data_IF_904194180424
#
_entry.id   IF_904194180424
#
_cell.length_a   1.000
_cell.length_b   1.000
_cell.length_c   1.000
_cell.angle_alpha   90.00
_cell.angle_beta   90.00
_cell.angle_gamma   90.00
#
_symmetry.space_group_name_H-M   'P 1'
#
loop_
_entity.id
_entity.type
_entity.pdbx_description
1 polymer ?
#
# COMPACT_ATOMS: atom_id res chain seq x y z
N UNK A 1 -12.32 66.50 -9.58
CA UNK A 1 -11.07 65.54 -9.77
C UNK A 1 -11.51 64.21 -8.79
N UNK A 2 -12.40 63.14 -9.37
CA UNK A 2 -12.39 61.95 -8.73
C UNK A 2 -11.42 61.31 -8.70
N UNK A 3 -11.04 60.83 -7.35
CA UNK A 3 -9.57 59.88 -7.11
C UNK A 3 -10.19 58.17 -7.51
N UNK A 4 -9.17 57.42 -8.67
CA UNK A 4 -8.88 56.45 -9.12
C UNK A 4 -8.63 55.50 -8.15
N UNK A 5 -9.57 54.58 -8.23
CA UNK A 5 -9.97 53.50 -7.48
C UNK A 5 -9.16 52.54 -7.87
N UNK A 6 -7.76 52.12 -7.48
CA UNK A 6 -6.97 50.76 -7.52
C UNK A 6 -7.69 49.61 -7.64
N UNK A 7 -7.98 48.95 -8.89
CA UNK A 7 -8.42 47.64 -9.09
C UNK A 7 -6.93 46.64 -8.75
N UNK A 8 -6.63 45.75 -7.87
CA UNK A 8 -6.31 44.77 -7.33
C UNK A 8 -6.94 43.80 -8.31
N UNK A 9 -5.42 43.67 -9.37
CA UNK A 9 -5.84 42.59 -10.37
C UNK A 9 -5.53 41.09 -9.77
N UNK A 10 -6.74 40.45 -9.39
CA UNK A 10 -6.29 39.02 -8.73
C UNK A 10 -5.46 37.98 -10.19
N UNK A 11 -4.60 37.66 -10.12
CA UNK A 11 -3.95 36.98 -10.83
C UNK A 11 -4.63 36.13 -10.34
N UNK A 12 -5.16 34.61 -11.46
CA UNK A 12 -5.39 33.59 -11.22
C UNK A 12 -4.54 32.41 -10.58
N UNK A 13 -4.93 31.87 -10.27
CA UNK A 13 -3.97 30.81 -8.83
C UNK A 13 -3.55 29.86 -9.71
N UNK A 14 -3.53 29.72 -11.35
CA UNK A 14 -2.78 28.96 -12.02
C UNK A 14 -1.34 28.96 -12.39
N UNK A 15 -0.55 30.44 -11.95
CA UNK A 15 0.51 30.10 -12.13
C UNK A 15 1.96 29.66 -11.13
N UNK A 16 1.30 29.33 -9.93
CA UNK A 16 2.36 28.61 -9.05
C UNK A 16 2.43 27.29 -9.38
N UNK A 17 1.76 26.33 -10.40
CA UNK A 17 2.46 25.28 -11.20
C UNK A 17 3.50 25.85 -12.04
N UNK A 18 4.56 26.05 -11.30
CA UNK A 18 6.19 26.54 -11.92
C UNK A 18 7.03 25.13 -12.00
N UNK A 19 6.81 25.46 -13.74
CA UNK A 19 8.06 24.14 -13.96
C UNK A 19 8.38 23.47 -13.97
N UNK A 20 7.50 22.14 -13.95
CA UNK A 20 8.28 20.71 -13.81
C UNK A 20 8.22 20.33 -15.41
N UNK A 21 9.77 20.26 -16.04
CA UNK A 21 9.98 20.39 -17.24
C UNK A 21 9.28 19.14 -17.69
N UNK A 22 8.82 19.08 -19.34
CA UNK A 22 8.35 17.96 -19.67
C UNK A 22 9.73 16.65 -19.49
N UNK A 23 10.73 17.04 -19.61
CA UNK A 23 11.77 16.35 -19.32
C UNK A 23 11.67 15.66 -18.21
N UNK A 24 11.88 16.40 -16.93
CA UNK A 24 11.85 15.64 -15.59
C UNK A 24 10.53 15.47 -15.27
N UNK A 25 9.63 15.34 -15.61
CA UNK A 25 8.16 14.67 -15.69
C UNK A 25 8.25 12.78 -16.50
N UNK A 26 8.92 13.31 -17.67
CA UNK A 26 9.88 11.73 -18.46
C UNK A 26 10.30 11.06 -17.37
N UNK A 27 11.65 11.67 -17.21
CA UNK A 27 12.65 11.58 -15.92
C UNK A 27 11.67 10.73 -14.92
N UNK A 28 10.69 11.17 -14.21
CA UNK A 28 9.87 10.81 -12.76
C UNK A 28 9.05 9.49 -13.41
N UNK A 29 8.58 9.32 -14.51
CA UNK A 29 8.04 8.65 -14.84
C UNK A 29 8.67 7.02 -15.79
N UNK A 30 9.71 7.54 -15.74
CA UNK A 30 11.41 7.02 -16.65
C UNK A 30 11.58 5.99 -14.68
N UNK A 31 11.37 6.57 -14.03
CA UNK A 31 12.19 6.56 -12.63
C UNK A 31 10.98 5.88 -12.29
N UNK A 32 9.78 6.06 -12.16
CA UNK A 32 8.91 5.04 -11.85
C UNK A 32 9.07 3.90 -12.39
N UNK A 33 8.48 3.78 -13.64
CA UNK A 33 8.52 2.51 -13.97
C UNK A 33 9.48 1.74 -14.70
N UNK A 34 10.82 2.14 -14.27
CA UNK A 34 11.96 1.42 -14.02
C UNK A 34 11.95 0.30 -12.92
N UNK A 35 11.59 1.58 -11.58
CA UNK A 35 11.11 0.76 -10.23
C UNK A 35 10.03 -0.42 -10.43
N UNK A 36 8.93 0.12 -10.95
CA UNK A 36 7.68 -1.17 -10.95
C UNK A 36 9.20 -2.70 -11.90
N UNK A 37 9.20 -2.26 -12.83
CA UNK A 37 10.25 -3.44 -13.75
C UNK A 37 11.10 -3.43 -12.84
N UNK A 38 11.81 -3.29 -11.75
CA UNK A 38 12.91 -3.80 -11.17
C UNK A 38 11.84 -4.59 -9.87
N UNK A 39 10.59 -4.19 -9.30
CA UNK A 39 10.23 -4.74 -8.63
C UNK A 39 9.48 -5.51 -9.19
N UNK A 40 9.01 -5.97 -9.96
CA UNK A 40 8.19 -7.45 -10.30
C UNK A 40 9.15 -8.33 -11.00
N UNK A 41 10.21 -7.96 -11.93
CA UNK A 41 11.57 -9.25 -11.65
C UNK A 41 12.09 -9.65 -10.38
N UNK A 42 12.03 -8.63 -9.37
CA UNK A 42 12.30 -9.50 -8.35
C UNK A 42 11.43 -9.98 -7.94
N UNK A 43 9.75 -9.83 -8.06
CA UNK A 43 9.03 -10.67 -6.98
C UNK A 43 9.11 -12.06 -8.18
N UNK A 44 9.04 -12.06 -9.56
CA UNK A 44 9.46 -12.96 -10.30
C UNK A 44 10.43 -14.12 -10.10
N UNK A 45 11.58 -13.24 -9.75
CA UNK A 45 12.86 -14.80 -9.57
C UNK A 45 12.29 -15.10 -7.83
N UNK A 46 11.89 -14.39 -6.90
CA UNK A 46 11.88 -14.81 -5.67
C UNK A 46 10.51 -16.01 -6.10
N UNK A 47 9.70 -16.08 -6.92
CA UNK A 47 8.62 -16.53 -7.25
C UNK A 47 9.08 -18.33 -7.89
N UNK A 48 10.26 -17.94 -8.76
CA UNK A 48 10.86 -18.90 -9.51
C UNK A 48 12.03 -19.66 -8.17
N UNK A 49 12.34 -19.15 -7.46
CA UNK A 49 13.12 -19.74 -6.54
C UNK A 49 11.71 -20.88 -5.18
N UNK A 50 10.60 -20.68 -5.55
CA UNK A 50 9.21 -21.19 -4.93
C UNK A 50 9.04 -20.15 -3.96
N UNK A 51 8.50 -19.21 -4.10
CA UNK A 51 8.18 -18.05 -3.03
C UNK A 51 6.71 -18.14 -3.47
N UNK A 52 5.81 -18.81 -2.30
CA UNK A 52 4.53 -19.17 -2.35
C UNK A 52 4.35 -20.78 -2.27
N UNK A 53 5.27 -21.50 -3.00
CA UNK A 53 5.18 -23.11 -2.01
C UNK A 53 5.20 -23.45 -0.71
N UNK A 54 4.80 -24.13 -0.54
CA UNK A 54 5.06 -25.00 1.16
C UNK A 54 6.20 -25.14 1.21
N UNK A 55 6.43 -24.58 2.48
CA UNK A 55 8.48 -24.63 3.05
C UNK A 55 8.76 -25.78 2.92
N UNK A 56 8.28 -26.98 2.94
CA UNK A 56 9.07 -28.42 2.85
C UNK A 56 9.27 -28.76 1.37
N UNK A 57 8.62 -27.61 0.29
CA UNK A 57 8.80 -28.02 -1.19
C UNK A 57 9.87 -27.62 -1.67
N UNK A 58 10.60 -26.46 -0.50
CA UNK A 58 11.60 -25.66 -0.75
C UNK A 58 12.81 -26.41 -0.33
N UNK A 59 14.00 -26.49 -1.67
CA UNK A 59 15.52 -26.46 -1.14
C UNK A 59 15.77 -25.44 -0.36
N UNK A 60 16.71 -26.63 0.54
CA UNK A 60 17.06 -25.66 1.98
C UNK A 60 18.15 -24.62 1.65
N UNK A 61 18.81 -24.31 0.30
CA UNK A 61 19.43 -23.20 0.24
C UNK A 61 18.49 -22.39 -0.23
N UNK A 62 17.61 -21.81 -0.65
CA UNK A 62 16.97 -21.26 -1.44
C UNK A 62 15.84 -19.98 -0.47
N UNK A 63 15.76 -20.69 1.00
CA UNK A 63 15.06 -20.12 1.70
C UNK A 63 16.46 -18.82 1.99
N UNK A 64 17.32 -18.61 2.09
CA UNK A 64 18.59 -18.00 2.46
C UNK A 64 18.58 -16.67 1.59
N UNK A 65 18.44 -17.42 0.06
CA UNK A 65 18.66 -16.24 -0.99
C UNK A 65 17.01 -15.33 -1.26
N UNK A 66 15.91 -16.26 -1.21
CA UNK A 66 14.47 -15.37 -0.92
C UNK A 66 14.88 -14.35 0.08
N UNK A 67 15.51 -14.56 1.39
CA UNK A 67 15.45 -13.21 2.04
C UNK A 67 16.21 -12.53 1.86
N UNK A 68 17.54 -12.02 0.43
CA UNK A 68 18.50 -11.98 0.24
C UNK A 68 18.67 -11.23 -0.83
N UNK A 69 17.09 -10.90 -1.56
CA UNK A 69 17.03 -11.11 -3.28
C UNK A 69 16.25 -9.69 -2.81
N UNK A 70 15.31 -9.05 -1.92
CA UNK A 70 14.73 -7.74 -2.22
C UNK A 70 16.14 -6.76 -1.83
N UNK A 71 17.18 -7.20 -1.06
CA UNK A 71 18.26 -6.18 -0.89
C UNK A 71 19.27 -5.92 -2.20
N UNK A 72 19.26 -7.33 -2.88
CA UNK A 72 20.40 -7.15 -3.88
C UNK A 72 19.98 -5.96 -5.06
N UNK A 73 18.42 -5.56 -5.19
CA UNK A 73 18.00 -4.95 -6.01
C UNK A 73 17.52 -3.54 -5.30
N UNK A 74 17.75 -3.03 -4.03
CA UNK A 74 17.44 -1.72 -3.52
C UNK A 74 18.63 -1.08 -3.40
N UNK A 75 19.80 -1.63 -3.59
CA UNK A 75 21.11 -0.94 -3.97
C UNK A 75 21.14 0.01 -2.60
N UNK A 76 21.08 -0.51 -1.39
CA UNK A 76 21.14 0.33 -0.42
C UNK A 76 22.51 -0.01 0.53
N UNK A 77 23.03 0.87 1.02
CA UNK A 77 24.49 0.60 1.36
C UNK A 77 25.00 -0.41 2.19
N UNK A 78 26.43 -0.49 2.65
CA UNK A 78 26.61 -1.94 2.84
C UNK A 78 27.01 -1.63 4.26
N UNK A 79 25.99 -1.62 5.17
CA UNK A 79 26.26 -1.40 6.14
C UNK A 79 25.12 -1.75 7.40
N UNK A 80 24.05 -1.69 6.53
CA UNK A 80 22.67 -2.05 7.70
C UNK A 80 22.44 -3.55 7.94
N UNK A 81 21.98 -3.50 9.41
CA UNK A 81 21.89 -4.89 8.96
C UNK A 81 20.26 -5.96 9.18
N UNK A 82 20.49 -6.86 8.12
CA UNK A 82 19.39 -7.51 7.15
C UNK A 82 18.28 -7.34 7.83
N UNK A 83 17.61 -8.00 9.38
CA UNK A 83 16.72 -7.84 10.35
C UNK A 83 15.97 -6.50 10.55
N UNK A 84 16.94 -5.26 10.67
CA UNK A 84 16.65 -4.35 11.35
C UNK A 84 15.88 -3.32 9.51
N UNK A 85 15.98 -3.84 8.33
CA UNK A 85 15.21 -3.55 7.38
C UNK A 85 13.95 -4.20 6.97
N UNK A 86 14.06 -5.43 7.26
CA UNK A 86 12.99 -6.32 7.46
C UNK A 86 11.68 -5.68 8.28
N UNK A 87 12.31 -5.25 9.46
CA UNK A 87 11.13 -5.00 10.80
C UNK A 87 10.83 -3.44 9.94
N UNK A 88 11.83 -2.56 9.90
CA UNK A 88 10.79 -1.42 9.28
C UNK A 88 10.18 -1.26 8.19
N UNK A 89 10.37 -2.39 7.11
CA UNK A 89 9.44 -2.66 6.02
C UNK A 89 8.62 -3.20 6.28
N UNK A 90 7.73 -4.08 7.33
CA UNK A 90 7.28 -4.72 8.00
C UNK A 90 6.12 -3.35 8.68
N UNK A 91 6.80 -2.85 8.84
CA UNK A 91 5.81 -1.10 9.67
C UNK A 91 5.40 -0.38 8.36
N UNK A 92 6.52 -0.34 7.85
CA UNK A 92 6.37 0.81 6.39
C UNK A 92 5.15 0.23 5.61
N UNK A 93 4.86 -1.52 5.46
CA UNK A 93 3.97 -1.58 4.52
C UNK A 93 2.65 -1.81 5.11
N UNK A 94 2.56 -2.33 6.52
CA UNK A 94 1.55 -2.02 7.07
C UNK A 94 0.99 -0.90 7.34
N UNK A 95 1.23 0.69 7.12
CA UNK A 95 0.97 2.09 7.32
C UNK A 95 0.45 2.33 5.73
N UNK A 96 1.11 1.76 5.00
CA UNK A 96 1.11 2.04 3.47
C UNK A 96 0.03 1.76 2.92
N UNK A 97 -0.44 0.25 3.21
CA UNK A 97 -1.81 -0.55 3.33
C UNK A 97 -2.91 -0.09 3.56
N UNK A 98 -2.65 0.75 4.98
CA UNK A 98 -4.18 1.78 5.44
C UNK A 98 -4.11 2.86 4.82
N UNK A 99 -2.75 3.75 4.45
CA UNK A 99 -2.63 5.03 3.78
C UNK A 99 -3.79 4.82 1.95
N UNK A 100 -3.25 3.86 1.55
CA UNK A 100 -3.73 3.45 0.09
C UNK A 100 -5.35 3.42 0.20
N UNK A 101 -6.08 2.53 1.06
CA UNK A 101 -7.12 2.37 1.46
C UNK A 101 -7.96 3.33 1.35
N UNK A 102 -7.33 4.26 2.34
CA UNK A 102 -7.88 5.57 2.72
C UNK A 102 -8.15 6.71 1.69
N UNK A 103 -7.23 6.73 1.13
CA UNK A 103 -7.02 7.55 0.02
C UNK A 103 -8.08 7.35 -0.71
N UNK A 104 -8.49 5.71 -1.79
CA UNK A 104 -9.83 5.22 -1.84
C UNK A 104 -11.02 5.39 -1.40
N UNK A 105 -11.11 5.39 -0.58
CA UNK A 105 -12.28 5.65 0.36
C UNK A 105 -12.82 6.82 0.62
N UNK A 106 -12.05 7.74 1.00
CA UNK A 106 -11.83 9.52 0.49
C UNK A 106 -12.24 9.69 -0.89
N UNK A 107 -11.43 9.30 -2.26
CA UNK A 107 -12.00 9.73 -3.39
C UNK A 107 -13.13 8.89 -3.61
N UNK A 108 -13.75 8.19 -3.49
CA UNK A 108 -15.47 7.67 -3.15
C UNK A 108 -15.84 8.83 -2.95
N UNK A 109 -15.97 8.72 -1.99
CA UNK A 109 -17.15 9.89 -0.73
C UNK A 109 -17.01 11.36 -1.76
N UNK A 110 -15.82 11.47 -2.34
CA UNK A 110 -15.66 12.90 -2.96
C UNK A 110 -16.67 12.65 -4.64
N UNK A 111 -16.63 11.86 -4.66
CA UNK A 111 -17.91 11.51 -6.59
C UNK A 111 -19.11 11.36 -5.78
N UNK A 112 -19.27 10.22 -4.67
CA UNK A 112 -20.64 9.88 -5.16
C UNK A 112 -21.10 10.82 -3.44
N UNK A 113 -22.48 12.02 -3.63
CA UNK A 113 -22.14 12.91 -2.66
C UNK A 113 -23.97 12.44 -1.60
N UNK A 114 -23.98 11.13 -1.78
CA UNK A 114 -25.00 10.12 -1.42
C UNK A 114 -24.83 9.96 -0.27
N UNK A 115 -25.82 10.46 1.26
CA UNK A 115 -26.04 10.26 2.59
C UNK A 115 -25.42 8.94 2.75
N UNK A 116 -26.52 7.52 2.78
CA UNK A 116 -26.27 6.66 2.94
C UNK A 116 -24.48 5.84 2.30
N UNK A 117 -24.32 6.26 1.14
CA UNK A 117 -22.99 5.87 0.88
C UNK A 117 -21.62 6.67 1.82
N UNK A 118 -22.07 7.74 1.97
CA UNK A 118 -21.06 8.47 2.82
C UNK A 118 -21.35 8.26 4.48
N UNK A 119 -22.48 7.29 5.36
CA UNK A 119 -22.70 7.17 6.15
C UNK A 119 -21.43 5.66 5.97
N UNK A 120 -22.03 4.70 4.93
CA UNK A 120 -20.85 3.93 4.95
C UNK A 120 -19.45 3.44 4.44
N UNK A 121 -19.38 4.18 3.65
CA UNK A 121 -17.59 5.04 3.26
C UNK A 121 -16.88 5.46 5.05
N UNK A 122 -17.44 6.27 5.37
CA UNK A 122 -16.96 6.34 7.17
C UNK A 122 -17.03 5.54 7.58
N UNK A 123 -17.76 4.38 8.01
CA UNK A 123 -17.56 3.08 8.81
C UNK A 123 -16.51 1.87 8.20
N UNK A 124 -16.11 2.39 6.76
CA UNK A 124 -15.70 1.42 5.84
C UNK A 124 -14.09 2.07 6.57
N UNK A 125 -14.21 3.49 6.36
CA UNK A 125 -12.89 4.08 6.84
C UNK A 125 -12.60 4.19 8.00
N UNK A 126 -13.85 4.15 9.36
CA UNK A 126 -12.70 3.88 10.43
C UNK A 126 -12.12 2.15 10.76
N UNK A 127 -12.96 1.41 9.78
CA UNK A 127 -12.49 0.02 10.43
C UNK A 127 -10.81 -0.07 9.54
N UNK A 128 -10.60 0.47 8.70
CA UNK A 128 -9.62 0.69 7.79
C UNK A 128 -8.42 0.91 9.16
N UNK A 129 -8.87 2.14 9.42
CA UNK A 129 -8.08 3.08 10.64
C UNK A 129 -7.67 1.89 11.78
N UNK A 130 -8.64 1.44 12.47
CA UNK A 130 -8.66 0.79 13.22
C UNK A 130 -7.66 -0.91 13.00
N UNK A 131 -7.89 -1.03 11.89
CA UNK A 131 -7.07 -2.19 11.66
C UNK A 131 -5.64 -1.74 11.17
N UNK A 132 -5.31 -0.90 10.69
CA UNK A 132 -4.09 -0.52 10.34
C UNK A 132 -3.06 -0.20 12.30
N UNK A 133 -3.71 0.49 12.71
CA UNK A 133 -3.11 0.65 14.25
C UNK A 133 -3.36 -0.62 15.28
N UNK A 134 -4.41 -2.06 15.00
CA UNK A 134 -4.20 -2.50 15.74
C UNK A 134 -2.86 -3.56 15.74
N UNK A 135 -2.61 -3.63 14.33
CA UNK A 135 -1.77 -4.67 13.61
C UNK A 135 -0.63 -3.65 13.79
N UNK A 136 -0.36 -2.90 13.87
CA UNK A 136 0.65 -1.84 14.14
C UNK A 136 1.43 -2.36 15.12
N UNK A 137 0.69 -2.14 16.20
CA UNK A 137 1.49 -2.88 17.83
C UNK A 137 2.14 -4.24 17.39
N UNK A 138 1.83 -5.66 17.25
CA UNK A 138 2.31 -6.38 17.03
C UNK A 138 3.36 -6.55 15.85
N UNK A 139 3.22 -5.60 15.14
CA UNK A 139 4.62 -5.86 14.02
C UNK A 139 5.66 -4.95 14.54
N UNK A 140 5.55 -4.06 15.87
CA UNK A 140 6.36 -3.22 16.69
C UNK A 140 7.33 -3.60 17.81
N UNK A 141 6.17 -4.35 18.35
CA UNK A 141 6.63 -5.47 19.44
C UNK A 141 6.57 -6.78 18.81
N UNK A 142 7.33 -7.04 18.21
CA UNK A 142 7.50 -8.65 17.71
C UNK A 142 7.93 -9.31 18.79
N UNK A 143 9.60 -8.73 19.48
CA UNK A 143 9.83 -9.50 20.43
C UNK A 143 9.84 -8.52 21.40
N UNK A 144 9.47 -8.87 22.50
CA UNK A 144 10.49 -7.98 24.17
C UNK A 144 11.28 -9.13 24.78
N UNK A 145 12.60 -8.29 24.84
CA UNK A 145 13.29 -6.89 23.98
C UNK A 145 12.81 -6.94 22.89
N UNK A 146 12.87 -5.78 22.12
CA UNK A 146 12.47 -5.86 20.58
C UNK A 146 14.41 -5.84 20.58
N UNK A 147 15.28 -5.36 20.94
CA UNK A 147 16.48 -6.26 20.56
C UNK A 147 16.92 -7.52 20.10
N UNK A 148 15.90 -8.76 20.91
CA UNK A 148 16.23 -10.09 20.62
C UNK A 148 15.55 -10.10 19.28
N UNK A 149 15.34 -9.50 18.05
CA UNK A 149 14.84 -9.79 16.72
C UNK A 149 16.03 -10.12 16.04
N UNK A 150 17.47 -9.05 16.62
CA UNK A 150 18.64 -9.02 15.57
C UNK A 150 19.62 -9.66 16.67
N UNK A 151 19.61 -9.79 17.83
CA UNK A 151 20.54 -10.31 18.96
C UNK A 151 19.83 -11.65 19.06
N UNK A 152 20.54 -12.64 18.87
CA UNK A 152 20.04 -13.90 19.39
C UNK A 152 20.95 -14.78 20.72
N UNK A 153 21.72 -13.68 20.81
CA UNK A 153 22.40 -14.38 22.36
C UNK A 153 21.62 -13.98 23.94
N UNK A 154 20.22 -12.91 23.71
CA UNK A 154 19.40 -13.14 24.58
C UNK A 154 18.67 -14.06 25.15
N UNK A 155 18.84 -14.63 25.68
CA UNK A 155 17.97 -16.11 26.14
C UNK A 155 16.58 -15.42 27.01
N UNK A 156 16.28 -14.80 27.05
CA UNK A 156 14.99 -14.39 27.79
C UNK A 156 13.80 -13.90 27.20
N UNK A 157 14.01 -14.15 25.38
CA UNK A 157 13.02 -13.02 24.75
C UNK A 157 11.52 -14.22 24.97
N UNK A 158 10.29 -13.22 24.45
CA UNK A 158 9.18 -13.42 24.15
C UNK A 158 8.80 -13.25 23.13
N UNK A 159 8.70 -13.29 22.42
CA UNK A 159 8.22 -13.11 20.69
C UNK A 159 6.58 -13.35 20.00
N UNK A 160 5.99 -12.95 19.65
CA UNK A 160 4.80 -12.99 19.25
C UNK A 160 4.69 -13.76 17.79
N UNK A 161 3.43 -15.14 17.77
CA UNK A 161 3.69 -15.52 16.86
C UNK A 161 3.44 -14.99 15.34
N UNK A 162 4.07 -14.04 14.69
CA UNK A 162 4.27 -13.59 13.48
C UNK A 162 3.32 -14.50 12.21
N UNK A 163 3.33 -15.01 12.04
CA UNK A 163 2.59 -16.47 11.10
C UNK A 163 0.94 -15.85 11.31
N UNK A 164 0.39 -15.96 12.85
CA UNK A 164 -0.38 -15.82 12.62
C UNK A 164 -1.12 -14.74 12.70
N UNK A 165 -0.05 -14.08 13.14
CA UNK A 165 -0.52 -12.03 12.88
C UNK A 165 -0.66 -11.87 11.52
N UNK A 166 0.37 -12.39 10.81
CA UNK A 166 0.43 -12.47 9.16
C UNK A 166 -1.23 -12.84 8.61
N UNK A 167 -2.00 -13.98 8.89
CA UNK A 167 -2.62 -15.01 8.61
C UNK A 167 -3.75 -13.72 8.79
N UNK A 168 -3.80 -13.44 10.19
CA UNK A 168 -5.17 -12.98 10.61
C UNK A 168 -5.07 -11.26 9.99
N UNK A 169 -4.10 -10.51 9.72
CA UNK A 169 -3.76 -9.13 9.31
C UNK A 169 -4.85 -9.25 7.38
N UNK A 170 -3.46 -10.45 6.82
CA UNK A 170 -4.22 -10.52 5.60
C UNK A 170 -5.88 -10.71 5.27
N UNK A 171 -6.05 -11.71 6.10
CA UNK A 171 -7.38 -11.97 6.53
C UNK A 171 -8.41 -10.55 6.36
N UNK A 172 -8.35 -10.51 7.06
CA UNK A 172 -8.74 -8.82 7.11
C UNK A 172 -8.47 -7.85 6.40
N UNK A 173 -7.27 -7.90 5.25
CA UNK A 173 -7.24 -7.18 4.50
C UNK A 173 -7.60 -7.48 3.21
N UNK A 174 -8.03 -8.69 2.88
CA UNK A 174 -8.44 -9.02 1.99
C UNK A 174 -10.42 -9.06 2.29
N UNK A 175 -10.85 -8.50 2.98
CA UNK A 175 -12.64 -8.15 3.04
C UNK A 175 -12.38 -6.90 3.13
N UNK A 176 -11.68 -6.13 3.41
CA UNK A 176 -11.35 -4.60 3.54
C UNK A 176 -11.27 -4.55 1.98
N UNK A 177 -10.45 -4.90 0.98
CA UNK A 177 -10.54 -5.01 -0.42
C UNK A 177 -11.79 -5.12 -1.22
N UNK A 178 -12.36 -6.18 -0.95
CA UNK A 178 -13.75 -6.80 -0.96
C UNK A 178 -15.03 -5.69 -1.05
N UNK A 179 -14.93 -5.04 0.31
CA UNK A 179 -15.92 -3.93 0.73
C UNK A 179 -15.29 -2.38 0.04
N UNK A 180 -14.68 -2.66 -0.34
CA UNK A 180 -14.46 -1.42 -1.19
C UNK A 180 -14.82 -1.59 -2.57
N UNK A 181 -14.74 -2.54 -3.10
CA UNK A 181 -14.88 -3.06 -4.52
C UNK A 181 -16.59 -2.86 -4.63
N UNK A 182 -17.28 -3.22 -3.63
CA UNK A 182 -18.41 -3.67 -3.73
C UNK A 182 -19.39 -2.24 -3.09
N UNK A 183 -18.76 -1.59 -2.45
CA UNK A 183 -19.18 0.13 -2.24
C UNK A 183 -19.45 0.69 -3.18
N UNK A 184 -19.13 0.85 -4.10
CA UNK A 184 -19.88 1.33 -5.92
C UNK A 184 -21.01 1.24 -5.89
N UNK A 185 -21.44 -0.28 -6.11
CA UNK A 185 -22.33 -0.86 -6.80
C UNK A 185 -23.56 -1.13 -6.57
N UNK A 186 -24.19 -0.58 -5.17
CA UNK A 186 -25.68 -0.16 -5.07
C UNK A 186 -25.61 1.36 -5.60
N UNK A 187 -25.02 1.94 -5.50
CA UNK A 187 -24.93 3.86 -6.23
C UNK A 187 -24.79 3.40 -7.98
N UNK A 188 -24.47 2.73 -8.27
CA UNK A 188 -24.22 2.16 -9.83
C UNK A 188 -25.48 1.79 -10.17
N UNK A 189 -26.05 0.67 -9.44
CA UNK A 189 -27.21 0.00 -9.91
C UNK A 189 -28.45 1.15 -9.93
N UNK A 190 -28.45 2.24 -8.80
CA UNK A 190 -29.53 3.21 -8.81
C UNK A 190 -29.43 4.10 -10.18
N UNK A 191 -28.27 4.77 -10.40
CA UNK A 191 -28.26 5.52 -11.33
C UNK A 191 -27.67 4.68 -12.55
N UNK A 192 -29.05 5.19 -13.77
CA UNK A 192 -28.44 4.67 -15.08
C UNK A 192 -26.62 4.55 -15.62
N UNK A 193 -26.14 4.00 -15.77
CA UNK A 193 -24.38 3.96 -15.85
C UNK A 193 -24.20 3.31 -17.21
N UNK A 194 -23.48 3.80 -17.89
CA UNK A 194 -23.43 3.02 -19.56
C UNK A 194 -22.56 2.04 -18.90
N UNK A 195 -22.39 1.04 -20.23
CA UNK A 195 -22.35 0.14 -20.26
C UNK A 195 -20.33 -0.49 -20.09
N UNK A 196 -19.66 0.88 -20.35
CA UNK A 196 -18.38 0.81 -20.21
C UNK A 196 -17.91 1.17 -18.84
N UNK A 197 -18.71 1.33 -17.53
CA UNK A 197 -17.92 0.81 -16.54
C UNK A 197 -18.33 -0.13 -15.80
N UNK A 198 -19.21 -0.72 -16.22
CA UNK A 198 -19.83 -2.08 -15.99
C UNK A 198 -18.97 -2.92 -16.41
N UNK A 199 -18.27 -2.73 -17.62
CA UNK A 199 -17.23 -3.35 -18.00
C UNK A 199 -15.49 -3.12 -17.52
N UNK A 200 -15.58 -1.65 -17.27
CA UNK A 200 -14.38 -1.52 -16.14
C UNK A 200 -14.27 -2.00 -14.74
N UNK A 201 -15.97 -2.40 -14.02
CA UNK A 201 -15.51 -3.37 -12.67
C UNK A 201 -15.41 -4.96 -12.68
N UNK A 202 -15.43 -5.44 -13.91
CA UNK A 202 -15.70 -6.48 -14.11
C UNK A 202 -14.15 -7.18 -14.37
N UNK A 203 -13.27 -5.96 -15.27
CA UNK A 203 -12.21 -6.17 -15.84
C UNK A 203 -10.92 -6.01 -14.35
N UNK A 204 -11.46 -5.08 -13.40
CA UNK A 204 -11.20 -5.17 -12.33
C UNK A 204 -11.20 -6.23 -11.51
N UNK A 205 -12.06 -7.13 -11.32
CA UNK A 205 -12.58 -8.13 -10.88
C UNK A 205 -11.72 -9.09 -11.68
N UNK A 206 -11.59 -9.66 -12.87
CA UNK A 206 -10.82 -10.64 -13.78
C UNK A 206 -9.61 -10.13 -13.74
N UNK A 207 -8.75 -9.21 -13.11
CA UNK A 207 -6.93 -8.93 -13.31
C UNK A 207 -6.75 -9.27 -11.66
N UNK A 208 -7.69 -9.31 -10.94
CA UNK A 208 -7.83 -9.68 -9.44
C UNK A 208 -7.80 -11.25 -9.09
N UNK A 209 -8.22 -12.01 -10.17
CA UNK A 209 -8.44 -13.77 -10.27
C UNK A 209 -7.11 -14.40 -10.53
N UNK A 210 -6.50 -13.44 -11.63
CA UNK A 210 -5.46 -14.17 -12.43
C UNK A 210 -3.43 -14.03 -12.17
#
# INVERSE_FOLDING_TARGET
MPKASGQTIIRPSSERYGSVTPMSLVVAKASEQVLLAALSTMYLYTAYIGFGMHYWTIPVGNGTVILKVPFLFCGTASGTNRWQLLYVGSLLYTLLQAVVKLSIVLFLMRIFPSTSFQRLSRVLGTFIILHGVLFLIPYAVQCIPVDSIWDRNITDRKCVNLPAVGYSSSALAIAEDIAILLLPIPQVWRLQISLQRRLALLALFSIGFL
#
